data_IF_209503962583
#
_entry.id   IF_209503962583
#
_cell.length_a   1.000
_cell.length_b   1.000
_cell.length_c   1.000
_cell.angle_alpha   90.00
_cell.angle_beta   90.00
_cell.angle_gamma   90.00
#
_symmetry.space_group_name_H-M   'P 1'
#
loop_
_entity.id
_entity.type
_entity.pdbx_description
1 polymer ?
#
# COMPACT_ATOMS: atom_id res chain seq x y z
N UNK A 1 -11.45 11.33 -3.47
CA UNK A 1 -12.03 10.01 -2.66
C UNK A 1 -12.86 8.60 -3.43
N UNK A 2 -11.78 7.54 -3.33
CA UNK A 2 -12.84 5.95 -3.94
C UNK A 2 -13.99 5.57 -2.80
N UNK A 3 -14.96 5.51 -3.98
CA UNK A 3 -16.29 4.91 -3.62
C UNK A 3 -16.24 3.65 -2.59
N UNK A 4 -17.10 3.36 -2.10
CA UNK A 4 -16.97 2.31 -1.00
C UNK A 4 -17.33 1.02 -1.98
N UNK A 5 -17.60 1.19 -2.95
CA UNK A 5 -18.28 -0.14 -4.30
C UNK A 5 -16.71 -0.31 -4.68
N UNK A 6 -15.87 1.05 -4.92
CA UNK A 6 -15.17 0.27 -5.43
C UNK A 6 -13.71 -0.12 -4.38
N UNK A 7 -13.37 0.59 -3.63
CA UNK A 7 -12.49 0.40 -2.48
C UNK A 7 -13.30 -1.35 -2.01
N UNK A 8 -14.28 -1.99 -2.09
CA UNK A 8 -14.51 -3.32 -2.18
C UNK A 8 -14.19 -4.12 -3.48
N UNK A 9 -14.19 -3.60 -4.43
CA UNK A 9 -13.46 -4.33 -5.53
C UNK A 9 -12.22 -4.35 -6.03
N UNK A 10 -11.37 -3.11 -5.55
CA UNK A 10 -10.02 -3.21 -5.29
C UNK A 10 -9.79 -4.00 -4.22
N UNK A 11 -9.82 -4.05 -3.15
CA UNK A 11 -9.88 -5.07 -2.20
C UNK A 11 -10.17 -6.40 -2.65
N UNK A 12 -11.19 -6.83 -2.84
CA UNK A 12 -11.53 -8.15 -3.69
C UNK A 12 -10.69 -8.61 -4.82
N UNK A 13 -9.76 -7.31 -5.41
CA UNK A 13 -9.03 -7.87 -6.69
C UNK A 13 -8.02 -8.31 -6.88
N UNK A 14 -6.82 -7.75 -5.47
CA UNK A 14 -5.95 -7.56 -4.80
C UNK A 14 -5.78 -9.15 -3.83
N UNK A 15 -6.82 -9.51 -3.18
CA UNK A 15 -7.29 -10.89 -2.43
C UNK A 15 -7.53 -11.95 -3.44
N UNK A 16 -7.55 -11.60 -5.27
CA UNK A 16 -7.73 -12.88 -5.76
C UNK A 16 -6.32 -12.69 -6.58
N UNK A 17 -5.60 -11.83 -6.94
CA UNK A 17 -4.58 -11.68 -7.65
C UNK A 17 -3.31 -12.13 -6.64
N UNK A 18 -3.01 -11.79 -4.77
CA UNK A 18 -1.91 -12.22 -4.20
C UNK A 18 -1.60 -13.84 -4.21
N UNK A 19 -2.41 -14.48 -4.08
CA UNK A 19 -1.65 -16.45 -4.28
C UNK A 19 -1.50 -16.64 -5.70
N UNK A 20 -1.50 -16.07 -6.70
CA UNK A 20 -0.82 -16.18 -8.07
C UNK A 20 0.97 -14.98 -7.90
N UNK A 21 0.24 -13.88 -7.47
CA UNK A 21 2.00 -13.08 -7.31
C UNK A 21 3.05 -13.93 -6.37
N UNK A 22 2.60 -14.33 -5.26
CA UNK A 22 3.05 -15.32 -4.39
C UNK A 22 3.63 -16.09 -5.34
N UNK A 23 3.13 -16.59 -6.01
CA UNK A 23 3.85 -17.65 -6.79
C UNK A 23 4.59 -17.89 -7.85
N UNK A 24 4.69 -16.40 -8.31
CA UNK A 24 5.30 -15.60 -9.79
C UNK A 24 6.63 -15.19 -9.23
N UNK A 25 6.41 -14.52 -8.02
CA UNK A 25 7.77 -14.44 -7.26
C UNK A 25 8.48 -15.13 -6.67
N UNK A 26 8.36 -16.87 -6.80
CA UNK A 26 8.49 -17.28 -5.88
C UNK A 26 8.58 -17.31 -4.64
N UNK A 27 8.02 -17.11 -3.75
CA UNK A 27 7.57 -16.61 -2.70
C UNK A 27 8.45 -17.71 -1.53
N UNK A 28 9.07 -17.63 -1.02
CA UNK A 28 9.28 -18.13 0.20
C UNK A 28 9.85 -17.61 1.54
N UNK A 29 8.62 -17.95 2.55
CA UNK A 29 8.28 -17.43 3.63
C UNK A 29 9.37 -18.34 4.71
N UNK A 30 10.61 -19.38 4.80
CA UNK A 30 11.44 -19.58 5.30
C UNK A 30 12.40 -18.83 5.26
N UNK A 31 12.73 -17.85 4.48
CA UNK A 31 14.24 -16.96 4.13
C UNK A 31 14.38 -15.99 5.30
N UNK A 32 15.43 -15.85 5.76
CA UNK A 32 15.50 -14.60 6.44
C UNK A 32 15.05 -13.23 6.18
N UNK A 33 14.26 -12.20 6.71
CA UNK A 33 13.79 -11.01 6.61
C UNK A 33 13.10 -11.17 5.64
N UNK A 34 12.02 -12.22 5.66
CA UNK A 34 10.85 -11.99 4.96
C UNK A 34 10.30 -11.10 3.80
N UNK A 35 9.74 -10.42 4.60
CA UNK A 35 8.89 -9.41 4.53
C UNK A 35 9.98 -8.23 3.57
N UNK A 36 11.95 -8.06 3.44
CA UNK A 36 12.23 -6.84 3.15
C UNK A 36 12.57 -8.04 1.85
N UNK A 37 13.12 -8.98 1.82
CA UNK A 37 13.69 -9.97 0.48
C UNK A 37 12.49 -9.86 -1.09
N UNK A 38 10.97 -10.10 -0.18
CA UNK A 38 10.22 -9.95 -1.31
C UNK A 38 9.31 -8.75 -1.43
N UNK A 39 9.25 -7.81 -0.50
CA UNK A 39 8.58 -6.39 -0.30
C UNK A 39 8.70 -5.86 -1.91
N UNK A 40 9.31 -5.44 -2.04
CA UNK A 40 9.50 -4.78 -3.87
C UNK A 40 8.89 -5.69 -4.79
N UNK A 41 9.60 -7.08 -4.42
CA UNK A 41 8.87 -7.51 -5.94
C UNK A 41 7.53 -8.59 -6.16
N UNK A 42 6.79 -8.04 -4.74
CA UNK A 42 5.34 -8.17 -4.29
C UNK A 42 4.64 -6.94 -5.30
N UNK A 43 4.97 -6.07 -4.30
CA UNK A 43 4.34 -4.53 -4.49
C UNK A 43 4.36 -4.63 -6.24
N UNK A 44 5.77 -4.20 -6.84
CA UNK A 44 6.20 -4.13 -8.12
C UNK A 44 4.78 -5.09 -9.05
N UNK A 45 5.24 -6.40 -8.50
CA UNK A 45 4.15 -7.71 -9.54
C UNK A 45 3.00 -7.01 -9.10
N UNK A 46 2.10 -6.87 -8.15
CA UNK A 46 0.71 -6.77 -7.97
C UNK A 46 0.35 -4.72 -8.87
N UNK A 47 1.44 -4.05 -8.44
CA UNK A 47 1.10 -3.00 -9.72
C UNK A 47 0.64 -3.20 -11.00
N UNK A 48 1.66 -4.09 -11.63
CA UNK A 48 1.88 -4.46 -12.54
C UNK A 48 0.03 -5.45 -13.07
N UNK A 49 -0.30 -6.34 -12.60
CA UNK A 49 -1.47 -6.81 -12.37
C UNK A 49 -2.22 -6.13 -12.29
N UNK A 50 -2.78 -5.01 -11.37
CA UNK A 50 -3.66 -4.13 -11.72
C UNK A 50 -3.83 -3.11 -12.64
N UNK A 51 -2.86 -2.69 -13.09
CA UNK A 51 -2.56 -2.29 -14.79
C UNK A 51 -3.73 -2.68 -15.75
N UNK A 52 -2.65 -4.13 -15.86
CA UNK A 52 -3.50 -5.04 -17.04
C UNK A 52 -4.80 -5.70 -16.82
N UNK A 53 -5.50 -5.25 -15.29
CA UNK A 53 -6.41 -5.55 -15.25
C UNK A 53 -7.48 -5.21 -15.45
N UNK A 54 -7.33 -4.24 -15.24
CA UNK A 54 -8.42 -2.30 -15.21
C UNK A 54 -7.67 -1.37 -15.70
N UNK A 55 -7.79 -0.47 -16.68
CA UNK A 55 -7.27 0.65 -17.28
C UNK A 55 -7.81 1.91 -15.82
N UNK A 56 -9.05 1.67 -15.10
CA UNK A 56 -8.91 2.94 -14.03
C UNK A 56 -7.55 2.66 -12.95
N UNK A 57 -6.60 1.67 -12.75
CA UNK A 57 -5.28 1.69 -12.42
C UNK A 57 -4.40 2.23 -13.06
N UNK A 58 -3.40 3.19 -13.14
CA UNK A 58 -2.55 3.95 -13.76
C UNK A 58 -1.14 3.87 -13.00
N UNK A 59 -0.25 3.66 -13.23
CA UNK A 59 0.94 3.68 -13.06
C UNK A 59 1.45 5.17 -12.33
N UNK A 60 2.27 5.66 -11.92
CA UNK A 60 2.85 7.13 -11.69
C UNK A 60 3.43 7.50 -12.69
N UNK A 61 3.35 8.52 -12.98
CA UNK A 61 3.91 9.42 -14.30
C UNK A 61 5.45 10.11 -13.83
N UNK A 62 6.30 9.60 -12.76
CA UNK A 62 7.13 10.05 -12.15
C UNK A 62 8.06 8.96 -11.24
N UNK A 63 9.29 8.44 -11.40
CA UNK A 63 9.96 7.50 -10.51
C UNK A 63 9.82 8.32 -8.82
N UNK A 64 9.62 8.91 -8.51
CA UNK A 64 9.54 9.60 -7.18
C UNK A 64 8.07 10.03 -6.82
N UNK A 65 7.00 9.47 -7.10
CA UNK A 65 5.66 9.67 -7.55
C UNK A 65 5.40 9.62 -5.56
N UNK A 66 4.29 9.81 -5.20
CA UNK A 66 3.83 9.58 -3.73
C UNK A 66 3.30 8.07 -3.65
N UNK A 67 2.87 7.69 -4.70
CA UNK A 67 1.84 6.38 -4.89
C UNK A 67 2.74 5.09 -5.95
N UNK A 68 2.08 4.29 -5.05
CA UNK A 68 2.77 2.96 -6.28
C UNK A 68 1.97 2.90 -7.64
N UNK A 69 0.33 3.39 -7.43
CA UNK A 69 -0.64 3.18 -8.44
C UNK A 69 -1.54 4.25 -8.15
N UNK A 70 -2.60 4.40 -8.81
CA UNK A 70 -3.93 5.25 -8.71
C UNK A 70 -4.78 4.29 -9.55
N UNK A 71 -5.86 4.91 -8.93
CA UNK A 71 -7.08 4.24 -9.11
C UNK A 71 -8.06 5.77 -9.24
N UNK A 72 -8.50 6.14 -10.78
CA UNK A 72 -8.62 7.06 -11.30
C UNK A 72 -7.59 8.36 -10.77
N UNK A 73 -7.95 9.52 -10.03
CA UNK A 73 -7.26 10.78 -9.34
C UNK A 73 -6.76 10.26 -8.18
N UNK A 74 -7.17 9.29 -7.25
CA UNK A 74 -7.05 8.81 -6.18
C UNK A 74 -5.32 8.39 -6.13
N UNK A 75 -4.68 8.26 -5.12
CA UNK A 75 -3.74 7.82 -4.92
C UNK A 75 -3.48 6.66 -3.60
N UNK A 76 -2.72 5.12 -4.29
CA UNK A 76 -2.39 4.42 -3.63
C UNK A 76 -0.97 3.91 -3.44
N UNK A 77 -1.01 3.52 -2.39
CA UNK A 77 0.36 3.00 -1.82
C UNK A 77 0.10 1.44 -1.76
N UNK A 78 1.13 0.51 -1.83
CA UNK A 78 0.92 -1.02 -1.56
C UNK A 78 2.51 -1.35 -0.50
N UNK A 79 2.02 -1.88 0.73
CA UNK A 79 2.85 -2.40 1.68
C UNK A 79 3.05 -3.92 1.95
N UNK A 80 3.76 -4.40 1.61
CA UNK A 80 3.95 -5.95 1.93
C UNK A 80 5.07 -5.77 2.70
N UNK A 81 4.58 -6.95 3.58
CA UNK A 81 5.21 -7.50 5.01
C UNK A 81 5.02 -8.91 5.21
N UNK A 82 5.56 -9.32 6.33
CA UNK A 82 5.60 -10.70 6.75
C UNK A 82 5.14 -10.86 8.21
N UNK A 83 4.79 -11.51 8.78
CA UNK A 83 4.59 -11.44 9.95
C UNK A 83 4.52 -9.80 11.41
N UNK A 84 3.29 -9.00 10.49
CA UNK A 84 2.99 -7.69 10.09
C UNK A 84 3.09 -6.92 11.89
N UNK A 85 4.77 -7.09 12.36
CA UNK A 85 4.97 -6.18 13.70
C UNK A 85 5.69 -4.53 13.08
N UNK A 86 5.53 -4.57 12.10
CA UNK A 86 6.49 -3.10 11.37
C UNK A 86 5.81 -2.08 11.66
N UNK A 87 6.53 -0.91 11.57
CA UNK A 87 6.40 0.46 11.09
C UNK A 87 6.75 0.44 9.81
N UNK A 88 6.25 0.25 8.34
CA UNK A 88 6.17 0.59 7.11
C UNK A 88 6.85 1.94 7.13
N UNK A 89 7.11 3.06 6.48
CA UNK A 89 7.23 3.89 5.73
C UNK A 89 6.41 4.17 4.46
N UNK A 90 5.51 5.24 4.96
CA UNK A 90 4.09 5.55 3.80
C UNK A 90 4.77 6.30 2.50
N UNK A 91 4.94 7.66 3.26
CA UNK A 91 5.37 9.13 2.26
C UNK A 91 6.02 10.21 3.73
N UNK A 92 6.71 10.63 3.30
CA UNK A 92 7.19 11.48 3.91
C UNK A 92 5.83 12.85 4.10
N UNK A 93 5.72 13.28 5.53
CA UNK A 93 4.75 13.78 6.03
C UNK A 93 4.38 15.45 5.57
N UNK A 94 5.38 16.26 5.04
CA UNK A 94 5.24 17.14 4.32
C UNK A 94 5.00 17.23 3.26
N UNK A 95 4.81 16.15 1.83
CA UNK A 95 4.48 16.28 0.81
C UNK A 95 2.44 15.52 1.23
N UNK A 96 2.61 14.49 2.04
CA UNK A 96 1.11 14.49 2.34
C UNK A 96 0.77 15.94 2.89
N UNK A 97 0.94 16.62 3.48
CA UNK A 97 0.37 17.91 4.36
C UNK A 97 0.39 19.21 3.60
N UNK A 98 1.28 19.36 2.33
CA UNK A 98 1.17 19.95 1.38
C UNK A 98 0.47 20.04 0.55
N UNK A 99 0.26 18.83 -0.60
CA UNK A 99 -0.51 18.30 -1.23
C UNK A 99 -2.29 18.44 -0.70
N UNK A 100 -2.38 18.15 0.62
CA UNK A 100 -3.44 18.30 1.16
C UNK A 100 -4.23 19.92 1.46
N UNK A 101 -3.23 20.67 1.77
CA UNK A 101 -3.12 22.15 2.08
C UNK A 101 -3.57 23.08 1.02
N UNK A 102 -3.07 22.45 -0.15
CA UNK A 102 -3.28 22.99 -1.61
C UNK A 102 -4.13 22.30 -1.93
N UNK A 103 -5.42 21.52 -1.17
CA UNK A 103 -6.41 21.24 -2.62
C UNK A 103 -6.10 19.58 -3.26
N UNK A 104 -5.01 19.26 -3.35
CA UNK A 104 -4.40 18.49 -4.39
C UNK A 104 -4.78 17.36 -4.05
N UNK A 105 -5.19 16.85 -2.98
CA UNK A 105 -5.83 15.49 -2.90
C UNK A 105 -6.63 15.44 -1.50
N UNK A 106 -7.43 14.98 -1.47
CA UNK A 106 -8.72 14.74 -0.22
C UNK A 106 -8.13 13.33 0.65
N UNK A 107 -7.67 12.06 0.04
CA UNK A 107 -7.46 11.14 0.36
C UNK A 107 -6.31 10.44 0.12
N UNK A 108 -6.02 9.18 0.84
CA UNK A 108 -4.78 8.87 0.33
C UNK A 108 -4.46 6.88 1.23
N UNK A 109 -4.95 6.29 -0.08
CA UNK A 109 -5.30 5.01 0.35
C UNK A 109 -4.07 4.04 0.70
N UNK A 110 -3.86 3.23 1.38
CA UNK A 110 -3.03 2.11 1.33
C UNK A 110 -3.45 0.50 1.28
N UNK A 111 -3.56 -0.22 0.23
CA UNK A 111 -3.14 -1.34 0.53
C UNK A 111 -2.08 -2.21 1.48
N UNK A 112 -2.78 -2.46 2.18
CA UNK A 112 -1.35 -3.58 3.44
C UNK A 112 -1.73 -4.84 3.26
N UNK A 113 -0.37 -5.75 3.06
CA UNK A 113 -0.26 -7.12 2.73
C UNK A 113 0.35 -7.57 3.48
N UNK A 114 -0.33 -8.56 4.39
CA UNK A 114 0.36 -9.50 5.34
C UNK A 114 1.13 -11.18 4.95
N UNK A 115 2.32 -11.14 4.46
CA UNK A 115 2.34 -12.39 3.70
C UNK A 115 2.63 -13.99 4.51
N UNK A 116 2.26 -13.67 5.72
CA UNK A 116 2.23 -14.61 6.64
C UNK A 116 1.08 -15.28 7.12
N UNK A 117 -0.48 -14.46 7.31
CA UNK A 117 -1.72 -14.82 7.23
C UNK A 117 -2.13 -14.44 5.30
N UNK A 118 -1.32 -14.23 4.55
CA UNK A 118 -2.26 -13.17 3.32
C UNK A 118 -3.04 -12.73 3.60
N UNK A 119 -3.23 -11.71 4.44
CA UNK A 119 -4.28 -10.78 4.78
C UNK A 119 -4.10 -9.56 4.40
N UNK A 120 -4.83 -8.99 3.45
CA UNK A 120 -5.37 -7.80 2.53
C UNK A 120 -5.87 -7.02 3.51
N UNK A 121 -5.54 -5.53 3.75
CA UNK A 121 -6.15 -4.74 3.87
C UNK A 121 -6.05 -3.34 3.36
N UNK A 122 -7.28 -2.75 3.31
CA UNK A 122 -7.10 -1.94 2.24
C UNK A 122 -8.13 -0.31 3.22
N UNK A 123 -7.71 1.12 3.28
CA UNK A 123 -7.73 2.18 4.03
C UNK A 123 -6.95 3.30 3.35
N UNK A 124 -7.88 4.59 3.76
CA UNK A 124 -8.17 5.65 3.56
C UNK A 124 -7.08 6.08 4.79
N UNK A 125 -5.85 6.50 4.68
CA UNK A 125 -4.40 7.53 5.82
C UNK A 125 -5.62 8.23 6.60
N UNK A 126 -6.12 9.57 6.22
CA UNK A 126 -7.11 10.61 6.77
C UNK A 126 -8.04 10.03 7.52
N UNK A 127 -8.40 8.80 7.41
CA UNK A 127 -9.60 8.44 8.33
C UNK A 127 -9.25 7.68 9.16
N UNK A 128 -7.58 7.23 9.12
CA UNK A 128 -6.66 6.51 10.06
C UNK A 128 -5.91 6.64 10.59
N UNK A 129 -5.58 8.69 11.09
CA UNK A 129 -4.24 9.08 11.39
C UNK A 129 -3.94 8.18 12.53
N UNK A 130 -4.76 8.16 13.54
CA UNK A 130 -4.56 7.62 15.26
C UNK A 130 -3.64 6.43 14.56
N UNK A 131 -3.94 6.25 13.71
CA UNK A 131 -2.81 4.16 13.68
C UNK A 131 -1.98 4.24 12.60
N UNK A 132 -1.34 6.28 12.76
CA UNK A 132 0.04 6.37 11.97
C UNK A 132 0.95 7.02 13.29
N UNK A 133 2.41 6.84 12.76
CA UNK A 133 3.37 7.60 13.60
C UNK A 133 3.81 8.19 12.70
N UNK A 134 5.02 9.72 13.34
CA UNK A 134 5.34 10.15 12.38
C UNK A 134 6.99 10.11 12.85
N UNK A 135 7.94 9.18 12.13
CA UNK A 135 9.15 9.25 12.22
C UNK A 135 10.31 10.95 12.21
N UNK A 136 10.49 11.38 13.65
CA UNK A 136 11.23 12.93 13.51
C UNK A 136 12.56 12.48 12.49
N UNK A 137 13.17 11.65 12.56
CA UNK A 137 14.70 11.32 12.00
C UNK A 137 14.24 11.33 10.48
N UNK A 138 14.03 11.17 10.14
CA UNK A 138 13.24 10.62 8.71
C UNK A 138 12.47 11.45 8.03
N UNK A 139 11.70 12.14 8.50
CA UNK A 139 10.63 13.20 8.09
C UNK A 139 9.11 12.19 7.90
N UNK A 140 9.04 10.93 7.80
CA UNK A 140 8.18 10.31 7.12
C UNK A 140 7.00 9.48 8.30
N UNK A 141 5.82 9.86 7.53
CA UNK A 141 4.76 9.05 8.02
C UNK A 141 5.07 7.71 8.20
N UNK A 142 4.43 7.03 9.02
CA UNK A 142 4.99 5.34 9.82
C UNK A 142 3.48 5.14 10.26
N UNK A 143 3.04 3.56 9.03
CA UNK A 143 2.00 3.10 9.53
C UNK A 143 2.46 1.98 11.07
N UNK A 144 1.30 2.16 12.14
CA UNK A 144 1.51 1.41 13.35
C UNK A 144 0.87 -0.03 13.15
N UNK A 145 1.19 -0.90 11.99
CA UNK A 145 0.21 -2.29 11.46
C UNK A 145 -0.19 -3.06 12.50
N UNK A 146 0.20 -3.21 13.92
CA UNK A 146 -0.16 -3.94 14.72
C UNK A 146 -1.44 -3.50 15.05
N UNK A 147 -2.14 -2.39 14.87
CA UNK A 147 -3.06 -2.06 15.28
C UNK A 147 -4.42 -1.81 14.46
N UNK A 148 -4.00 -3.11 13.11
CA UNK A 148 -5.28 -3.23 11.26
C UNK A 148 -5.49 -4.37 11.95
N UNK A 149 -4.42 -5.37 12.28
CA UNK A 149 -4.83 -6.83 12.36
C UNK A 149 -5.22 -7.73 13.62
N UNK A 150 -5.34 -6.72 15.37
CA UNK A 150 -5.58 -6.75 16.08
C UNK A 150 -6.61 -6.42 16.40
#
# INVERSE_FOLDING_TARGET
>A
MITPENQTYILNTVKKLLPQILKEVDFDPTVKEVGHSFGEKVEETLVDKLIEIDPRFVAPDTKRAMQDVKFGDDLINIKFGFDKKGQPNMVAFNRLSEKFLKDEIDSYYIISIDGKDKKVTFFDLYQHLPYTNYNVGTGQVMLKEKSFFE
#
